data_IF_936351917125
#
_entry.id   IF_936351917125
#
_cell.length_a   1.000
_cell.length_b   1.000
_cell.length_c   1.000
_cell.angle_alpha   90.00
_cell.angle_beta   90.00
_cell.angle_gamma   90.00
#
_symmetry.space_group_name_H-M   'P 1'
#
loop_
_entity.id
_entity.type
_entity.pdbx_description
1 polymer ?
#
# COMPACT_ATOMS: atom_id res chain seq x y z
N UNK A 1 -5.33 -11.84 4.28
CA UNK A 1 -5.76 -11.27 3.09
C UNK A 1 -4.42 -11.55 1.77
N UNK A 2 -5.07 -11.63 0.92
CA UNK A 2 -4.24 -11.69 -0.53
C UNK A 2 -3.47 -10.28 -0.48
N UNK A 3 -1.81 -10.44 -0.82
CA UNK A 3 -1.48 -8.72 -0.66
C UNK A 3 -0.80 -8.92 -1.90
N UNK A 4 -0.63 -7.34 -2.95
CA UNK A 4 0.10 -6.99 -4.29
C UNK A 4 1.15 -5.94 -3.54
N UNK A 5 2.51 -6.16 -3.36
CA UNK A 5 3.53 -5.14 -3.35
C UNK A 5 4.18 -4.44 -4.80
N UNK A 6 3.96 -3.16 -4.61
CA UNK A 6 4.60 -2.58 -5.90
C UNK A 6 5.81 -1.61 -5.47
N UNK A 7 6.41 -1.85 -5.75
CA UNK A 7 8.00 -1.36 -5.36
C UNK A 7 9.39 -1.81 -6.14
N UNK A 8 9.75 -0.65 -6.76
CA UNK A 8 11.41 -0.92 -7.51
C UNK A 8 12.51 -1.29 -7.00
N UNK A 9 12.53 -1.12 -5.50
CA UNK A 9 13.74 -1.53 -4.44
C UNK A 9 13.92 -2.95 -4.35
N UNK A 10 14.44 -4.14 -4.43
CA UNK A 10 13.74 -5.40 -4.28
C UNK A 10 14.33 -5.43 -2.91
N UNK A 11 15.12 -5.10 -1.90
CA UNK A 11 15.35 -5.00 -0.60
C UNK A 11 13.99 -4.65 -0.12
N UNK A 12 13.67 -3.75 -0.30
CA UNK A 12 12.66 -3.18 0.27
C UNK A 12 11.13 -4.02 -0.08
N UNK A 13 11.00 -4.30 -1.09
CA UNK A 13 9.83 -4.91 -1.89
C UNK A 13 9.85 -6.57 -0.35
N UNK A 14 11.49 -6.93 -0.89
CA UNK A 14 11.48 -8.37 -0.01
C UNK A 14 11.09 -8.20 1.91
N UNK A 15 11.79 -7.13 2.25
CA UNK A 15 11.40 -6.65 3.95
C UNK A 15 9.94 -6.88 3.72
N UNK A 16 9.01 -5.97 3.02
CA UNK A 16 7.77 -5.62 3.53
C UNK A 16 7.18 -6.95 3.18
N UNK A 17 7.43 -7.57 1.96
CA UNK A 17 6.96 -9.22 1.85
C UNK A 17 6.88 -10.21 2.63
N UNK A 18 8.41 -10.55 3.89
CA UNK A 18 8.04 -11.08 5.09
C UNK A 18 7.36 -10.31 6.24
N UNK A 19 7.10 -9.24 6.13
CA UNK A 19 6.32 -8.90 6.99
C UNK A 19 4.90 -9.33 6.85
N UNK A 20 4.35 -8.76 5.32
CA UNK A 20 3.31 -9.45 5.31
C UNK A 20 2.65 -10.82 5.92
N UNK A 21 4.07 -11.74 5.54
CA UNK A 21 3.92 -13.02 5.46
C UNK A 21 4.02 -13.81 7.35
N UNK A 22 4.41 -12.96 7.64
CA UNK A 22 5.00 -13.06 8.84
C UNK A 22 3.79 -12.77 9.79
N UNK A 23 2.72 -11.94 9.36
CA UNK A 23 1.62 -10.90 10.02
C UNK A 23 -0.06 -12.43 9.14
N UNK A 24 0.68 -13.20 8.43
CA UNK A 24 -0.14 -13.99 8.78
C UNK A 24 -0.89 -14.55 7.19
N UNK A 25 -0.51 -13.35 6.13
CA UNK A 25 -1.20 -13.54 5.02
C UNK A 25 -0.19 -13.45 3.97
N UNK A 26 -0.90 -14.10 2.76
CA UNK A 26 -0.08 -14.13 1.65
C UNK A 26 -0.03 -13.38 0.59
N UNK A 27 1.25 -12.92 -0.24
CA UNK A 27 2.07 -12.22 -1.01
C UNK A 27 1.58 -12.78 -2.42
N UNK A 28 0.85 -12.19 -3.18
CA UNK A 28 0.46 -12.52 -4.46
C UNK A 28 1.41 -11.68 -5.59
N UNK A 29 2.07 -11.31 -5.20
CA UNK A 29 3.22 -10.76 -6.20
C UNK A 29 4.17 -9.44 -5.63
N UNK A 30 5.36 -9.27 -6.60
CA UNK A 30 5.87 -7.98 -6.55
C UNK A 30 6.50 -7.27 -7.76
N UNK A 31 5.80 -6.41 -8.09
CA UNK A 31 5.74 -5.16 -8.95
C UNK A 31 7.03 -4.44 -8.69
N UNK A 32 7.75 -4.36 -10.09
CA UNK A 32 8.39 -2.90 -9.77
C UNK A 32 8.19 -1.51 -10.77
N UNK A 33 6.81 -2.21 -11.62
CA UNK A 33 6.60 -0.87 -12.83
C UNK A 33 5.02 -1.22 -12.51
N UNK A 34 4.82 -0.13 -13.40
CA UNK A 34 3.48 -0.04 -13.07
C UNK A 34 2.58 -0.72 -14.39
N UNK A 35 3.59 -1.11 -15.49
CA UNK A 35 3.14 -2.24 -16.27
C UNK A 35 2.86 -3.94 -15.96
N UNK A 36 4.11 -4.19 -14.84
CA UNK A 36 4.05 -5.29 -13.56
C UNK A 36 2.54 -5.18 -12.97
N UNK A 37 2.57 -4.19 -12.41
CA UNK A 37 1.41 -3.79 -11.19
C UNK A 37 0.10 -4.25 -12.21
N UNK A 38 -0.28 -3.71 -13.58
CA UNK A 38 -1.34 -4.22 -14.15
C UNK A 38 -1.48 -5.65 -14.49
N UNK A 39 -0.31 -6.15 -15.11
CA UNK A 39 -0.32 -7.54 -15.37
C UNK A 39 -0.54 -8.83 -14.17
N UNK A 40 -0.20 -8.50 -12.81
CA UNK A 40 -0.71 -8.76 -11.67
C UNK A 40 -2.29 -8.66 -11.05
N UNK A 41 -2.47 -7.44 -11.56
CA UNK A 41 -3.80 -7.31 -10.83
C UNK A 41 -4.66 -8.25 -11.60
N UNK A 42 -4.43 -8.37 -13.06
CA UNK A 42 -5.32 -9.17 -13.69
C UNK A 42 -5.27 -10.46 -13.54
N UNK A 43 -3.68 -10.83 -13.22
CA UNK A 43 -3.55 -12.38 -13.29
C UNK A 43 -4.39 -13.13 -12.25
N UNK A 44 -4.52 -12.46 -11.07
CA UNK A 44 -4.74 -12.61 -9.29
C UNK A 44 -4.97 -11.26 -8.67
N UNK A 45 -6.07 -11.22 -8.54
CA UNK A 45 -6.99 -10.04 -8.20
C UNK A 45 -6.46 -9.85 -6.41
N UNK A 46 -5.52 -9.33 -6.00
CA UNK A 46 -5.21 -8.84 -4.73
C UNK A 46 -6.55 -8.41 -3.77
N UNK A 47 -6.59 -8.61 -2.48
CA UNK A 47 -7.45 -7.97 -1.63
C UNK A 47 -6.78 -6.50 -1.10
N UNK A 48 -5.66 -6.01 -1.14
CA UNK A 48 -4.68 -5.27 -0.96
C UNK A 48 -3.34 -4.99 -1.43
N UNK A 49 -3.41 -3.85 -1.22
CA UNK A 49 -2.03 -3.35 -2.13
C UNK A 49 -1.07 -2.80 -1.45
N UNK A 50 0.12 -2.54 -1.59
CA UNK A 50 0.84 -1.59 -0.95
C UNK A 50 1.93 -0.76 -2.23
N UNK A 51 1.84 0.14 -2.31
CA UNK A 51 2.28 0.88 -3.57
C UNK A 51 3.03 2.05 -3.27
N UNK A 52 4.39 1.71 -4.11
CA UNK A 52 5.28 3.17 -3.40
C UNK A 52 5.22 3.93 -5.41
N UNK A 53 5.48 5.62 -5.03
CA UNK A 53 5.26 6.43 -5.96
C UNK A 53 6.08 6.19 -6.84
N UNK A 54 7.24 6.54 -6.63
CA UNK A 54 8.65 6.11 -7.86
C UNK A 54 8.99 4.75 -8.28
N UNK A 55 8.39 4.46 -9.41
CA UNK A 55 8.79 3.15 -10.01
C UNK A 55 9.76 2.45 -10.72
N UNK A 56 9.81 1.88 -11.58
CA UNK A 56 10.71 1.85 -12.52
C UNK A 56 10.84 2.62 -13.70
N UNK A 57 9.52 2.66 -14.32
CA UNK A 57 9.05 3.42 -15.36
C UNK A 57 8.34 4.76 -15.14
N UNK A 58 9.18 5.26 -13.56
CA UNK A 58 8.71 7.06 -13.21
C UNK A 58 7.96 7.15 -12.26
N UNK A 59 7.12 7.93 -11.84
CA UNK A 59 6.25 8.31 -10.43
C UNK A 59 4.91 7.90 -11.23
N UNK A 60 4.80 6.90 -11.84
CA UNK A 60 3.62 5.61 -11.74
C UNK A 60 2.86 5.32 -11.11
N UNK A 61 3.16 5.41 -10.02
CA UNK A 61 2.83 4.37 -8.59
C UNK A 61 1.27 5.39 -8.22
N UNK A 62 1.27 6.55 -8.45
CA UNK A 62 -0.05 7.16 -8.39
C UNK A 62 -1.04 6.34 -9.46
N UNK A 63 -0.86 6.44 -10.91
CA UNK A 63 -1.38 5.97 -11.61
C UNK A 63 -1.93 4.29 -11.48
N UNK A 64 -1.10 3.42 -11.08
CA UNK A 64 -1.50 2.09 -10.50
C UNK A 64 -2.53 2.49 -9.20
N UNK A 65 -2.59 3.15 -8.52
CA UNK A 65 -3.32 3.25 -7.43
C UNK A 65 -4.30 3.87 -7.68
N UNK A 66 -4.86 5.11 -8.98
CA UNK A 66 -5.98 5.04 -9.13
C UNK A 66 -6.62 3.78 -9.97
N UNK A 67 -5.62 2.91 -10.98
CA UNK A 67 -6.22 1.51 -11.32
C UNK A 67 -6.74 0.99 -10.48
N UNK A 68 -6.32 0.47 -9.46
CA UNK A 68 -6.62 -0.29 -7.60
C UNK A 68 -7.97 0.47 -7.67
N UNK A 69 -8.07 1.59 -7.41
CA UNK A 69 -9.32 2.20 -6.90
C UNK A 69 -10.80 1.69 -7.78
N UNK A 70 -10.06 2.02 -9.01
CA UNK A 70 -11.15 1.90 -10.22
C UNK A 70 -11.71 0.29 -10.13
N UNK A 71 -10.63 -0.65 -9.76
CA UNK A 71 -10.93 -2.30 -9.39
C UNK A 71 -11.61 -2.27 -8.14
N UNK A 72 -11.80 -1.81 -7.05
CA UNK A 72 -12.65 -1.60 -6.03
C UNK A 72 -11.39 -2.21 -4.94
N UNK A 73 -10.27 -2.10 -5.32
CA UNK A 73 -8.72 -2.72 -4.44
C UNK A 73 -8.18 -1.70 -3.56
N UNK A 74 -8.59 -1.84 -2.26
CA UNK A 74 -7.88 -0.95 -1.23
C UNK A 74 -6.57 -0.98 -1.49
N UNK A 75 -5.65 -0.02 -1.08
CA UNK A 75 -4.34 -0.09 -1.05
C UNK A 75 -4.20 0.91 -0.15
N UNK A 76 -2.44 1.08 0.14
CA UNK A 76 -2.25 2.52 0.55
C UNK A 76 -0.71 2.62 0.13
N UNK A 77 -0.20 4.09 -0.27
CA UNK A 77 1.37 4.29 -0.25
C UNK A 77 2.17 4.23 0.95
N UNK A 78 3.31 3.71 0.28
CA UNK A 78 4.56 4.03 0.89
C UNK A 78 5.83 4.58 0.39
N UNK A 79 5.38 5.83 0.98
CA UNK A 79 6.09 7.14 0.20
C UNK A 79 7.57 7.76 1.39
N UNK A 80 8.62 8.19 0.88
CA UNK A 80 9.46 9.02 1.36
C UNK A 80 8.67 10.22 1.71
N UNK A 81 7.86 10.78 1.13
CA UNK A 81 6.87 11.77 1.38
C UNK A 81 5.39 12.02 1.15
N UNK A 82 4.73 11.82 2.03
CA UNK A 82 3.57 11.78 2.29
C UNK A 82 3.19 13.45 1.51
N UNK A 83 3.86 14.47 1.45
CA UNK A 83 3.53 15.81 1.18
C UNK A 83 3.20 15.76 -0.39
N UNK A 84 3.98 14.86 -0.93
CA UNK A 84 3.94 14.87 -2.88
C UNK A 84 2.85 14.14 -3.20
N UNK A 85 1.90 13.32 -2.07
CA UNK A 85 0.57 12.85 -2.89
C UNK A 85 -0.58 13.42 -3.01
N UNK A 86 -1.00 13.14 -4.20
CA UNK A 86 -2.11 14.23 -4.47
C UNK A 86 -3.48 14.39 -2.81
N UNK A 87 -4.01 15.27 -2.83
CA UNK A 87 -5.13 15.52 -2.31
C UNK A 87 -6.27 14.34 -2.35
N UNK A 88 -6.85 13.96 -1.74
CA UNK A 88 -7.76 12.78 -1.78
C UNK A 88 -6.52 11.47 -1.36
N UNK A 89 -5.49 11.69 -1.78
CA UNK A 89 -4.39 10.63 -1.92
C UNK A 89 -4.92 9.45 -2.93
N UNK A 90 -5.26 10.00 -4.24
CA UNK A 90 -5.93 9.43 -5.48
C UNK A 90 -6.77 7.92 -5.03
N UNK A 91 -7.45 8.12 -3.93
CA UNK A 91 -8.61 7.24 -3.09
C UNK A 91 -7.77 6.07 -2.84
N UNK A 92 -6.40 6.25 -2.61
CA UNK A 92 -5.79 5.65 -0.86
C UNK A 92 -6.26 5.37 0.26
N UNK A 93 -6.20 4.41 1.01
CA UNK A 93 -6.64 4.35 2.65
C UNK A 93 -5.86 5.45 3.36
N UNK A 94 -4.94 5.50 2.98
CA UNK A 94 -3.88 6.50 3.30
C UNK A 94 -2.57 5.76 2.89
N UNK A 95 -1.47 6.73 3.91
CA UNK A 95 0.08 6.61 3.38
C UNK A 95 0.77 6.04 4.86
N UNK A 96 2.14 5.29 3.85
CA UNK A 96 2.85 5.06 5.38
C UNK A 96 4.26 5.38 4.79
N UNK A 97 5.08 6.49 6.16
CA UNK A 97 6.02 6.90 5.41
C UNK A 97 6.87 6.25 5.95
N UNK A 98 8.03 6.63 4.60
CA UNK A 98 10.14 5.89 4.67
C UNK A 98 10.65 6.49 5.19
N UNK A 99 11.64 6.45 6.30
CA UNK A 99 11.60 5.14 6.90
C UNK A 99 10.61 4.70 7.53
N UNK A 100 10.15 2.96 7.96
CA UNK A 100 9.04 3.05 8.47
C UNK A 100 9.95 1.77 9.60
N UNK A 101 9.82 1.64 10.94
CA UNK A 101 9.97 0.73 11.88
C UNK A 101 8.86 -0.86 11.78
N UNK A 102 9.98 -1.88 11.80
CA UNK A 102 8.80 -3.48 11.79
C UNK A 102 7.66 -3.33 12.65
N UNK A 103 7.81 -2.57 14.08
CA UNK A 103 6.84 -2.65 14.92
C UNK A 103 5.25 -1.29 13.84
N UNK A 104 5.91 -0.29 13.38
CA UNK A 104 4.90 0.25 12.72
C UNK A 104 4.54 -0.42 11.79
N UNK A 105 5.10 -0.70 10.79
CA UNK A 105 4.55 -1.83 9.79
C UNK A 105 3.67 -3.12 10.23
N UNK A 106 3.82 -3.71 11.29
CA UNK A 106 3.03 -4.93 11.85
C UNK A 106 2.05 -4.15 12.10
N UNK A 107 1.92 -2.65 13.07
CA UNK A 107 0.53 -2.07 13.45
C UNK A 107 -0.17 -1.52 12.26
N UNK A 108 0.46 -1.06 11.20
CA UNK A 108 -0.16 -1.26 10.18
C UNK A 108 -1.09 -1.86 9.82
N UNK A 109 -0.36 -3.21 9.45
CA UNK A 109 -0.91 -4.57 8.88
C UNK A 109 -2.32 -5.05 9.74
N UNK A 110 -1.89 -4.71 11.22
CA UNK A 110 -2.99 -5.36 11.81
C UNK A 110 -4.61 -4.19 11.61
N UNK A 111 -4.33 -3.25 11.53
CA UNK A 111 -5.08 -1.93 11.03
C UNK A 111 -6.01 -1.94 10.01
N UNK A 112 -4.80 -2.35 8.97
CA UNK A 112 -5.35 -2.13 7.54
C UNK A 112 -6.18 -3.71 7.30
N UNK A 113 -5.73 -4.83 8.00
CA UNK A 113 -6.43 -6.26 8.34
C UNK A 113 -7.97 -5.95 8.66
N UNK A 114 -7.78 -5.20 9.76
CA UNK A 114 -9.40 -5.49 10.07
C UNK A 114 -10.12 -4.33 8.95
N UNK A 115 -9.98 -3.40 8.39
CA UNK A 115 -10.64 -2.79 7.74
C UNK A 115 -10.86 -3.24 6.49
N UNK A 116 -10.02 -3.91 6.02
CA UNK A 116 -10.44 -5.10 4.68
C UNK A 116 -11.15 -6.26 4.85
N UNK A 117 -11.19 -6.56 6.29
CA UNK A 117 -12.38 -7.45 7.15
C UNK A 117 -13.41 -7.20 7.19
N UNK A 118 -13.31 -5.65 6.94
CA UNK A 118 -14.65 -5.26 7.28
C UNK A 118 -15.27 -5.01 8.98
N UNK A 119 -14.12 -4.09 9.89
CA UNK A 119 -13.96 -3.81 10.71
C UNK A 119 -13.74 -2.78 11.48
N UNK A 120 -14.07 -1.59 11.27
CA UNK A 120 -13.69 -0.34 11.29
C UNK A 120 -13.72 0.45 12.79
N UNK A 121 -13.84 -0.54 14.01
CA UNK A 121 -13.85 0.01 14.98
C UNK A 121 -12.98 0.18 15.83
N UNK A 122 -11.57 0.04 14.98
CA UNK A 122 -10.30 0.51 15.80
C UNK A 122 -9.81 1.31 15.19
N UNK A 123 -8.71 2.18 15.37
CA UNK A 123 -8.20 3.39 15.88
C UNK A 123 -6.79 3.15 14.72
N UNK A 124 -6.33 4.35 13.66
CA UNK A 124 -5.14 3.83 13.38
C UNK A 124 -3.77 4.03 13.99
N UNK A 125 -2.96 3.66 13.60
CA UNK A 125 -1.73 3.52 14.64
C UNK A 125 -0.83 4.44 14.11
N UNK A 126 -0.09 5.12 14.77
CA UNK A 126 0.91 6.47 14.05
C UNK A 126 1.46 6.19 13.20
N UNK A 127 2.08 5.12 12.72
CA UNK A 127 2.63 4.60 11.29
C UNK A 127 1.68 4.92 10.31
N UNK A 128 0.49 4.73 10.16
CA UNK A 128 -0.14 5.28 9.10
C UNK A 128 -1.42 6.36 9.08
N UNK A 129 -0.98 7.32 8.07
CA UNK A 129 -1.76 8.64 8.01
C UNK A 129 -2.75 8.28 6.98
N UNK A 130 -4.22 8.06 7.67
CA UNK A 130 -5.02 8.18 6.37
C UNK A 130 -5.31 9.07 6.18
N UNK A 131 -6.17 8.85 4.87
CA UNK A 131 -6.41 9.99 3.38
C UNK A 131 -7.09 10.71 3.66
N UNK A 132 -8.27 10.99 4.89
CA UNK A 132 -9.25 11.38 5.31
C UNK A 132 -8.86 13.09 6.15
N UNK A 133 -7.59 12.75 6.86
CA UNK A 133 -7.23 13.52 7.49
C UNK A 133 -5.43 14.19 7.45
N UNK A 134 -4.52 14.15 5.88
CA UNK A 134 -3.29 14.27 5.54
C UNK A 134 -3.88 15.53 5.36
N UNK A 135 -4.79 16.14 4.47
CA UNK A 135 -5.21 17.64 4.17
C UNK A 135 -5.83 18.45 4.76
N UNK A 136 -6.19 17.83 6.15
CA UNK A 136 -7.21 18.67 7.38
C UNK A 136 -5.93 19.87 7.29
N UNK A 137 -6.81 21.00 7.56
CA UNK A 137 -5.72 22.69 7.81
C UNK A 137 -5.50 22.82 9.58
#
# INVERSE_FOLDING_TARGET
MKVMIVEDEMLLAMELESEVEMAGHQVTGLAMSSSQAREQINASTPDFAFVDIHLMDGPTGIDVGRELKAAGIPYVFVSGNIKKIPEGFAGALGAIEKPYTMNGMKNALTYISAIVGGDESGSPPASLVLAEDAHVA
#
